data_IF_743513438597
#
_entry.id   IF_743513438597
#
_cell.length_a   1.000
_cell.length_b   1.000
_cell.length_c   1.000
_cell.angle_alpha   90.00
_cell.angle_beta   90.00
_cell.angle_gamma   90.00
#
_symmetry.space_group_name_H-M   'P 1'
#
loop_
_entity.id
_entity.type
_entity.pdbx_description
1 polymer ?
#
# COMPACT_ATOMS: atom_id res chain seq x y z
N UNK A 1 1.94 3.64 -16.84
CA UNK A 1 1.78 5.17 -17.63
C UNK A 1 3.23 5.40 -18.11
N UNK A 2 3.72 6.15 -18.79
CA UNK A 2 4.48 6.91 -19.09
C UNK A 2 5.45 6.08 -20.89
N UNK A 3 4.71 4.71 -21.18
CA UNK A 3 5.15 4.21 -22.22
C UNK A 3 5.50 4.82 -23.47
N UNK A 4 4.66 5.74 -23.57
CA UNK A 4 4.76 6.96 -25.23
C UNK A 4 5.93 7.63 -24.77
N UNK A 5 6.20 8.50 -24.01
CA UNK A 5 7.15 9.45 -23.62
C UNK A 5 8.43 9.39 -23.21
N UNK A 6 9.40 8.03 -23.73
CA UNK A 6 10.35 7.78 -23.10
C UNK A 6 11.56 9.12 -22.99
N UNK A 7 11.66 10.27 -23.07
CA UNK A 7 12.43 10.91 -22.52
C UNK A 7 11.78 11.86 -21.52
N UNK A 8 10.59 11.62 -21.12
CA UNK A 8 9.83 12.08 -20.00
C UNK A 8 9.68 10.98 -18.78
N UNK A 9 10.93 10.71 -18.17
CA UNK A 9 11.14 9.74 -17.27
C UNK A 9 10.25 10.04 -15.80
N UNK A 10 10.24 11.05 -15.52
CA UNK A 10 8.94 11.64 -14.27
C UNK A 10 7.33 11.16 -14.28
N UNK A 11 6.84 10.71 -15.80
CA UNK A 11 5.40 10.17 -15.91
C UNK A 11 5.43 8.99 -15.56
N UNK A 12 5.94 8.06 -15.66
CA UNK A 12 6.55 6.61 -15.56
C UNK A 12 4.97 6.29 -14.04
N UNK A 13 4.52 5.55 -14.34
CA UNK A 13 3.26 4.94 -13.01
C UNK A 13 3.96 3.43 -13.25
N UNK A 14 3.97 2.95 -12.04
CA UNK A 14 4.41 1.94 -11.30
C UNK A 14 2.97 0.59 -10.76
N UNK A 15 3.24 -0.53 -10.63
CA UNK A 15 2.02 -1.14 -10.41
C UNK A 15 3.05 -2.11 -9.41
N UNK A 16 2.57 -2.06 -7.85
CA UNK A 16 3.08 -3.23 -7.12
C UNK A 16 2.51 -4.20 -6.93
N UNK A 17 2.72 -5.38 -6.78
CA UNK A 17 2.33 -6.30 -6.23
C UNK A 17 2.78 -7.38 -5.69
N UNK A 18 2.36 -8.00 -4.66
CA UNK A 18 3.19 -9.37 -3.81
C UNK A 18 2.83 -9.90 -2.39
N UNK A 19 3.32 -10.24 -2.19
CA UNK A 19 3.19 -10.81 -0.32
C UNK A 19 4.29 -11.04 0.47
N UNK A 20 4.28 -10.88 1.42
CA UNK A 20 5.54 -10.86 2.30
C UNK A 20 5.45 -11.45 3.74
N UNK A 21 6.31 -12.31 4.27
CA UNK A 21 6.06 -13.18 5.20
C UNK A 21 7.20 -12.81 6.12
N UNK A 22 7.18 -12.52 7.56
CA UNK A 22 8.10 -12.80 8.34
C UNK A 22 7.79 -12.92 9.51
N UNK A 23 9.08 -13.88 10.42
CA UNK A 23 9.06 -14.90 11.48
C UNK A 23 10.06 -14.06 12.29
N UNK A 24 9.83 -13.53 12.92
CA UNK A 24 10.46 -12.86 14.24
C UNK A 24 10.87 -13.99 15.15
N UNK A 25 12.09 -13.30 16.22
CA UNK A 25 13.01 -14.48 16.59
C UNK A 25 12.28 -15.10 17.62
N UNK A 26 10.99 -14.22 18.31
CA UNK A 26 10.48 -14.98 19.06
C UNK A 26 9.27 -15.79 19.25
N UNK A 27 9.16 -16.04 17.32
CA UNK A 27 7.72 -17.02 16.69
C UNK A 27 6.63 -16.16 16.28
N UNK A 28 6.82 -14.73 16.64
CA UNK A 28 5.46 -14.01 16.07
C UNK A 28 5.53 -13.81 14.28
N UNK A 29 4.41 -13.75 14.25
CA UNK A 29 4.43 -13.93 12.40
C UNK A 29 4.11 -12.56 11.80
N UNK A 30 4.45 -11.89 10.79
CA UNK A 30 3.62 -10.85 10.37
C UNK A 30 3.52 -11.14 8.83
N UNK A 31 2.21 -11.44 8.39
CA UNK A 31 1.68 -11.18 6.35
C UNK A 31 1.63 -10.65 6.36
N UNK A 32 2.00 -9.81 5.49
CA UNK A 32 1.88 -8.01 4.35
C UNK A 32 1.34 -9.07 2.61
N UNK A 33 -0.14 -8.57 2.39
CA UNK A 33 -0.20 -8.98 1.84
C UNK A 33 -1.00 -8.00 0.55
N UNK A 34 -0.72 -7.22 -0.80
CA UNK A 34 -1.30 -6.64 -1.35
C UNK A 34 -2.26 -7.18 -2.36
N UNK A 35 -3.46 -6.81 -1.65
CA UNK A 35 -4.89 -7.24 -2.15
C UNK A 35 -5.22 -6.62 -3.14
N UNK A 36 -4.88 -5.13 -3.44
CA UNK A 36 -5.11 -4.21 -4.60
C UNK A 36 -4.01 -3.64 -4.70
N UNK A 37 -3.21 -3.80 -5.98
CA UNK A 37 -2.03 -3.47 -6.58
C UNK A 37 -1.64 -1.65 -6.31
N UNK A 38 -0.61 -1.20 -5.98
CA UNK A 38 0.02 -0.14 -5.13
C UNK A 38 0.65 0.29 -6.29
N UNK A 39 -0.15 1.73 -6.48
CA UNK A 39 -0.28 2.96 -7.43
C UNK A 39 1.01 3.52 -7.63
N UNK A 40 2.15 3.57 -7.93
CA UNK A 40 2.65 4.49 -7.62
C UNK A 40 3.41 5.21 -8.51
N UNK A 41 3.47 6.32 -8.82
CA UNK A 41 4.35 7.26 -9.88
C UNK A 41 4.94 8.37 -9.89
N UNK A 42 6.11 8.48 -10.52
CA UNK A 42 7.28 8.91 -10.14
C UNK A 42 6.92 10.85 -9.76
N UNK A 43 6.03 11.55 -9.92
CA UNK A 43 5.33 12.40 -10.29
C UNK A 43 4.57 12.79 -8.76
N UNK A 44 4.78 11.74 -8.16
CA UNK A 44 3.44 11.67 -7.22
C UNK A 44 4.73 11.21 -5.88
N UNK A 45 4.68 11.76 -4.78
CA UNK A 45 5.55 11.63 -3.52
C UNK A 45 4.85 10.40 -2.74
N UNK A 46 3.41 10.18 -3.30
CA UNK A 46 2.39 9.23 -2.27
C UNK A 46 2.13 8.16 -2.99
N UNK A 47 1.87 6.82 -2.74
CA UNK A 47 1.43 6.42 -3.06
C UNK A 47 -0.05 6.85 -3.09
N UNK A 48 -0.55 6.04 -4.65
CA UNK A 48 -1.52 7.15 -5.25
C UNK A 48 -2.95 6.04 -4.34
N UNK A 49 -2.63 4.50 -5.09
CA UNK A 49 -4.14 3.94 -4.77
C UNK A 49 -3.75 2.51 -4.34
N UNK A 50 -4.18 1.95 -3.35
CA UNK A 50 -3.95 0.41 -3.56
C UNK A 50 -4.22 -0.29 -1.88
N UNK A 51 -4.33 -1.48 -1.79
CA UNK A 51 -4.46 -1.85 -0.17
C UNK A 51 -3.91 -2.77 -0.18
N UNK A 52 -3.29 -2.69 1.45
CA UNK A 52 -2.67 -3.70 1.68
C UNK A 52 -2.90 -4.62 3.03
N UNK A 53 -3.36 -5.20 2.84
CA UNK A 53 -3.62 -6.37 4.31
C UNK A 53 -2.45 -6.87 5.49
N UNK A 54 -2.62 -6.27 6.55
CA UNK A 54 -1.33 -7.05 7.42
C UNK A 54 -1.89 -7.53 8.35
N UNK A 55 -1.55 -8.76 8.45
CA UNK A 55 -1.79 -10.24 9.30
C UNK A 55 -0.84 -10.51 10.37
N UNK A 56 -0.83 -9.73 11.70
CA UNK A 56 0.01 -10.33 12.15
C UNK A 56 -0.70 -11.33 13.93
N UNK A 57 0.20 -12.51 13.99
CA UNK A 57 -0.43 -13.84 14.95
C UNK A 57 -0.97 -13.18 16.15
N UNK A 58 -0.63 -12.30 16.50
CA UNK A 58 -1.16 -11.32 17.81
C UNK A 58 -1.99 -10.19 17.67
N UNK A 59 -2.56 -10.03 16.38
CA UNK A 59 -3.04 -8.89 16.49
C UNK A 59 -4.51 -8.70 15.39
N UNK A 60 -5.36 -7.85 15.33
CA UNK A 60 -6.54 -8.76 14.59
C UNK A 60 -5.82 -7.85 12.89
N UNK A 61 -6.65 -8.52 11.96
CA UNK A 61 -6.74 -7.65 10.55
C UNK A 61 -6.19 -6.60 10.59
N UNK A 62 -5.54 -6.28 10.44
CA UNK A 62 -5.24 -4.32 9.59
C UNK A 62 -4.86 -4.31 8.21
N UNK A 63 -6.08 -3.68 7.90
CA UNK A 63 -5.99 -3.16 6.33
C UNK A 63 -5.72 -1.77 5.81
N UNK A 64 -5.08 -1.79 5.28
CA UNK A 64 -4.49 -0.01 4.62
C UNK A 64 -4.99 -0.21 3.44
N UNK A 65 -5.77 1.09 3.16
CA UNK A 65 -6.12 1.46 1.79
C UNK A 65 -5.67 2.79 1.61
N UNK A 66 -4.88 2.88 0.32
CA UNK A 66 -4.05 4.41 0.04
C UNK A 66 -5.46 5.34 -0.98
N UNK A 67 -6.72 4.55 -1.07
CA UNK A 67 -7.69 5.65 -1.62
C UNK A 67 -7.94 5.46 -3.11
N UNK A 68 -7.86 6.20 -3.80
CA UNK A 68 -9.06 5.91 -5.31
C UNK A 68 -7.98 6.31 -6.22
N UNK A 69 -6.89 7.05 -5.87
CA UNK A 69 -5.80 7.33 -7.44
C UNK A 69 -5.26 8.65 -7.03
N UNK A 70 -5.95 9.64 -6.26
CA UNK A 70 -5.74 10.70 -5.82
C UNK A 70 -4.18 11.17 -5.51
N UNK A 71 -3.19 11.97 -5.61
CA UNK A 71 -1.85 12.38 -4.97
C UNK A 71 -1.91 13.03 -4.14
N UNK A 72 -1.90 12.33 -2.68
CA UNK A 72 -1.93 13.14 -2.04
C UNK A 72 -1.66 12.18 -0.18
N UNK A 73 -2.02 12.39 0.69
CA UNK A 73 -1.16 12.33 1.91
C UNK A 73 -2.22 11.22 2.53
N UNK A 74 -3.70 11.35 2.32
CA UNK A 74 -4.75 10.52 2.36
C UNK A 74 -4.60 8.65 2.36
N UNK A 75 -5.03 8.49 3.97
CA UNK A 75 -5.08 6.91 3.88
C UNK A 75 -6.11 6.45 4.95
N UNK A 76 -6.73 5.02 4.54
CA UNK A 76 -7.49 4.65 5.52
C UNK A 76 -7.24 3.62 6.52
N UNK A 77 -6.92 3.33 7.67
CA UNK A 77 -6.61 2.17 8.34
C UNK A 77 -7.51 1.45 9.17
N UNK A 78 -7.89 0.38 8.57
CA UNK A 78 -9.26 -0.45 9.00
C UNK A 78 -8.78 -1.09 9.73
N UNK A 79 -9.32 -1.49 11.46
CA UNK A 79 -8.68 -2.13 12.21
C UNK A 79 -9.59 -2.85 13.11
N UNK A 80 -10.30 -4.11 13.19
CA UNK A 80 -11.15 -4.85 13.18
C UNK A 80 -12.89 -4.65 12.77
N UNK A 81 -12.85 -3.79 11.88
CA UNK A 81 -13.81 -3.35 11.08
C UNK A 81 -13.97 -1.63 11.44
N UNK A 82 -13.13 -1.04 12.27
CA UNK A 82 -13.03 0.67 12.87
C UNK A 82 -12.17 1.12 11.55
N UNK A 83 -12.81 2.06 10.83
CA UNK A 83 -11.35 2.86 9.96
C UNK A 83 -11.14 3.92 10.67
N UNK A 84 -9.79 4.28 10.27
CA UNK A 84 -9.00 5.72 10.85
C UNK A 84 -8.60 6.12 10.02
N UNK A 85 -8.67 7.44 9.65
CA UNK A 85 -8.34 8.33 8.63
C UNK A 85 -7.66 8.41 9.33
N UNK A 86 -5.91 8.89 8.37
CA UNK A 86 -4.52 9.30 8.85
C UNK A 86 -3.98 9.15 7.22
N UNK A 87 -2.92 10.67 8.23
CA UNK A 87 -2.00 11.46 6.94
C UNK A 87 -0.38 10.44 6.78
N UNK A 88 0.27 10.20 6.23
CA UNK A 88 1.64 9.38 5.74
C UNK A 88 2.35 10.19 5.97
#
# INVERSE_FOLDING_TARGET
EGHSTPFIWWDDTYLITGSHNVVASNGTTLSATITLGLEFSLNCYWIKSGIIELQHSLLPLIELDYGPGTCDDDAIVTIDGTSYPIKL
#
